data_IF_131340171973
#
_entry.id   IF_131340171973
#
_cell.length_a   1.000
_cell.length_b   1.000
_cell.length_c   1.000
_cell.angle_alpha   90.00
_cell.angle_beta   90.00
_cell.angle_gamma   90.00
#
_symmetry.space_group_name_H-M   'P 1'
#
loop_
_entity.id
_entity.type
_entity.pdbx_description
1 polymer ?
#
# COMPACT_ATOMS: atom_id res chain seq x y z
N UNK A 1 16.51 2.04 8.52
CA UNK A 1 16.80 2.12 6.99
C UNK A 1 17.39 3.41 6.70
N UNK A 2 18.27 3.03 5.62
CA UNK A 2 19.04 4.56 5.63
C UNK A 2 18.17 4.71 3.97
N UNK A 3 18.64 6.21 4.19
CA UNK A 3 18.33 7.40 3.12
C UNK A 3 18.88 6.54 1.74
N UNK A 4 18.56 6.53 0.95
CA UNK A 4 19.08 6.17 -0.66
C UNK A 4 18.22 7.37 -1.65
N UNK A 5 19.58 8.26 -2.17
CA UNK A 5 19.18 9.42 -3.01
C UNK A 5 18.56 9.06 -4.30
N UNK A 6 17.69 9.32 -4.97
CA UNK A 6 16.82 8.83 -6.36
C UNK A 6 16.81 10.16 -7.51
N UNK A 7 17.06 10.13 -8.35
CA UNK A 7 17.03 11.53 -9.35
C UNK A 7 15.62 10.42 -10.21
N UNK A 8 14.76 11.46 -10.18
CA UNK A 8 12.90 11.43 -10.89
C UNK A 8 13.23 12.30 -11.86
N UNK A 9 12.81 12.12 -13.13
CA UNK A 9 12.41 12.69 -14.56
C UNK A 9 11.04 12.72 -14.53
N UNK A 10 10.09 13.94 -14.38
CA UNK A 10 8.83 14.45 -14.12
C UNK A 10 8.43 15.41 -15.31
N UNK A 11 7.15 15.59 -15.65
CA UNK A 11 7.05 16.84 -16.09
C UNK A 11 7.48 18.23 -15.85
N UNK A 12 7.34 19.18 -16.42
CA UNK A 12 7.60 20.59 -16.07
C UNK A 12 5.80 21.28 -15.08
N UNK A 13 4.72 20.15 -15.94
CA UNK A 13 3.91 20.62 -15.25
C UNK A 13 4.09 20.05 -13.94
N UNK A 14 3.78 18.73 -13.37
CA UNK A 14 4.16 18.59 -12.39
C UNK A 14 4.84 18.86 -11.19
N UNK A 15 6.17 18.98 -11.69
CA UNK A 15 7.02 20.41 -11.11
C UNK A 15 6.50 21.52 -10.26
N UNK A 16 5.68 22.23 -11.31
CA UNK A 16 5.05 23.30 -11.03
C UNK A 16 3.92 23.14 -10.07
N UNK A 17 3.10 21.92 -9.64
CA UNK A 17 2.24 21.52 -9.09
C UNK A 17 2.83 21.11 -7.87
N UNK A 18 4.14 20.25 -7.59
CA UNK A 18 4.25 19.70 -6.41
C UNK A 18 5.09 21.13 -5.72
N UNK A 19 5.87 22.11 -6.50
CA UNK A 19 6.17 22.85 -5.72
C UNK A 19 5.39 23.71 -4.98
N UNK A 20 4.33 24.56 -5.32
CA UNK A 20 2.92 24.84 -5.06
C UNK A 20 2.52 24.39 -4.06
N UNK A 21 2.53 23.08 -3.74
CA UNK A 21 1.91 21.81 -2.92
C UNK A 21 2.21 22.25 -1.74
N UNK A 22 4.03 22.21 -2.01
CA UNK A 22 5.02 22.21 -0.97
C UNK A 22 4.63 23.53 -0.60
N UNK A 23 5.06 24.70 -0.66
CA UNK A 23 4.68 25.55 -0.61
C UNK A 23 3.51 25.93 0.62
N UNK A 24 2.52 25.52 -0.24
CA UNK A 24 0.98 25.56 0.53
C UNK A 24 0.76 25.02 1.94
N UNK A 25 1.21 23.70 1.72
CA UNK A 25 1.56 22.84 2.72
C UNK A 25 2.64 22.91 4.00
N UNK A 26 3.49 24.07 3.53
CA UNK A 26 4.37 24.38 4.48
C UNK A 26 5.96 23.14 4.91
N UNK A 27 6.07 22.36 3.65
CA UNK A 27 6.78 20.89 3.69
C UNK A 27 7.71 20.93 2.69
N UNK A 28 8.89 20.32 2.35
CA UNK A 28 9.69 20.39 1.60
C UNK A 28 9.36 19.71 0.34
N UNK A 29 9.97 19.85 -0.77
CA UNK A 29 9.02 19.00 -2.10
C UNK A 29 9.33 17.70 -1.73
N UNK A 30 10.76 17.28 -1.67
CA UNK A 30 11.02 15.65 -1.42
C UNK A 30 9.92 15.12 -0.21
N UNK A 31 9.80 15.76 1.25
CA UNK A 31 8.82 15.05 1.51
C UNK A 31 7.28 15.06 0.95
N UNK A 32 6.90 16.26 0.12
CA UNK A 32 5.82 15.56 -0.66
C UNK A 32 5.29 14.32 -1.56
N UNK A 33 6.79 14.65 -2.44
CA UNK A 33 7.00 13.37 -2.57
C UNK A 33 6.64 11.62 -2.48
N UNK A 34 7.71 11.91 -0.77
CA UNK A 34 7.82 10.73 0.14
C UNK A 34 6.12 10.81 0.81
N UNK A 35 5.45 11.71 0.95
CA UNK A 35 3.57 11.27 1.19
C UNK A 35 3.38 10.72 0.10
N UNK A 36 3.27 11.28 -0.85
CA UNK A 36 2.37 10.65 -2.48
C UNK A 36 3.15 9.30 -2.60
N UNK A 37 4.13 8.54 -2.39
CA UNK A 37 4.32 7.92 -2.93
C UNK A 37 3.73 6.89 -1.14
N UNK A 38 3.96 7.03 -0.34
CA UNK A 38 3.71 6.23 1.06
C UNK A 38 1.70 6.17 0.62
N UNK A 39 0.89 7.18 0.25
CA UNK A 39 -0.26 6.98 0.24
C UNK A 39 -0.35 6.20 -1.48
N UNK A 40 0.30 6.21 -2.41
CA UNK A 40 0.16 5.70 -3.51
C UNK A 40 0.27 3.94 -3.25
N UNK A 41 1.35 3.90 -2.21
CA UNK A 41 1.92 2.53 -1.47
C UNK A 41 0.38 1.64 -1.08
N UNK A 42 -0.22 2.52 0.20
CA UNK A 42 -1.29 2.11 1.22
C UNK A 42 -2.16 1.72 -0.05
N UNK A 43 -2.22 2.63 -1.03
CA UNK A 43 -4.09 2.04 -2.03
C UNK A 43 -3.80 0.98 -2.62
N UNK A 44 -2.40 0.82 -3.33
CA UNK A 44 -1.99 0.02 -4.11
C UNK A 44 -1.98 -1.42 -2.99
N UNK A 45 -1.29 -1.55 -2.15
CA UNK A 45 -1.60 -2.48 -0.90
C UNK A 45 -3.12 -3.04 -0.80
N UNK A 46 -3.74 -2.22 -0.61
CA UNK A 46 -5.57 -2.41 0.01
C UNK A 46 -5.95 -2.85 -1.63
N UNK A 47 -5.55 -2.67 -2.81
CA UNK A 47 -6.05 -3.26 -3.96
C UNK A 47 -5.66 -4.61 -3.99
N UNK A 48 -4.23 -4.67 -3.99
CA UNK A 48 -3.33 -6.07 -4.11
C UNK A 48 -4.13 -6.94 -3.01
N UNK A 49 -4.85 -6.73 -1.82
CA UNK A 49 -5.26 -7.92 -0.96
C UNK A 49 -6.66 -7.76 -1.24
N UNK A 50 -7.54 -7.22 -1.59
CA UNK A 50 -9.14 -7.25 -2.19
C UNK A 50 -8.72 -8.00 -3.42
N UNK A 51 -8.14 -8.36 -4.28
CA UNK A 51 -7.69 -9.03 -5.50
C UNK A 51 -7.64 -10.27 -4.87
N UNK A 52 -6.69 -10.22 -4.67
CA UNK A 52 -6.65 -11.99 -3.82
C UNK A 52 -7.44 -12.43 -2.85
N UNK A 53 -8.40 -11.57 -2.30
CA UNK A 53 -9.35 -12.45 -1.65
C UNK A 53 -10.49 -12.59 -2.97
N UNK A 54 -10.58 -11.89 -3.51
CA UNK A 54 -11.59 -12.11 -4.81
C UNK A 54 -11.15 -13.35 -5.63
N UNK A 55 -9.82 -13.72 -5.67
CA UNK A 55 -9.33 -14.57 -6.89
C UNK A 55 -9.30 -16.05 -5.76
N UNK A 56 -8.81 -15.54 -4.77
CA UNK A 56 -8.81 -16.76 -3.19
C UNK A 56 -10.36 -17.48 -3.17
N UNK A 57 -11.22 -16.42 -3.72
CA UNK A 57 -12.64 -16.65 -2.77
C UNK A 57 -13.32 -18.15 -3.35
N UNK A 58 -13.79 -19.01 -2.80
CA UNK A 58 -14.37 -20.54 -3.29
C UNK A 58 -13.14 -21.38 -3.44
N UNK A 59 -11.66 -21.19 -3.29
CA UNK A 59 -10.96 -21.87 -3.28
C UNK A 59 -11.02 -23.23 -2.04
N UNK A 60 -11.65 -22.47 -0.86
CA UNK A 60 -12.12 -23.58 0.11
C UNK A 60 -13.16 -24.25 -0.33
N UNK A 61 -13.43 -25.97 -0.07
CA UNK A 61 -13.93 -26.94 -1.05
C UNK A 61 -14.20 -27.60 0.30
N UNK A 62 -14.55 -27.26 1.68
CA UNK A 62 -14.42 -28.44 2.19
C UNK A 62 -15.00 -27.69 3.74
N UNK A 63 -15.40 -28.63 4.28
CA UNK A 63 -16.07 -28.17 6.07
C UNK A 63 -16.30 -26.55 6.19
N UNK A 64 -16.66 -25.76 7.20
CA UNK A 64 -16.85 -24.78 7.66
C UNK A 64 -15.53 -24.59 7.63
N UNK A 65 -14.58 -23.45 7.35
CA UNK A 65 -13.63 -22.78 7.19
C UNK A 65 -13.22 -22.13 8.18
N UNK A 66 -14.05 -22.04 9.47
CA UNK A 66 -13.89 -21.58 10.68
C UNK A 66 -13.72 -22.40 11.46
N UNK A 67 -14.36 -23.90 11.61
CA UNK A 67 -14.54 -25.02 12.62
C UNK A 67 -13.10 -25.34 12.38
N UNK A 68 -13.00 -25.53 10.61
CA UNK A 68 -11.18 -26.42 10.54
C UNK A 68 -10.20 -25.45 11.33
N UNK A 69 -10.47 -23.90 11.23
CA UNK A 69 -9.06 -23.32 11.67
C UNK A 69 -8.97 -23.34 13.15
N UNK A 70 -10.21 -23.45 13.83
CA UNK A 70 -9.94 -23.72 15.34
C UNK A 70 -9.90 -24.78 15.82
N UNK A 71 -10.27 -26.30 14.91
CA UNK A 71 -9.49 -27.19 15.07
C UNK A 71 -7.99 -27.53 15.15
N UNK A 72 -7.38 -26.79 14.10
CA UNK A 72 -6.27 -26.84 13.71
C UNK A 72 -5.33 -26.15 14.85
N UNK A 73 -6.22 -24.75 15.17
CA UNK A 73 -5.09 -24.12 16.35
C UNK A 73 -5.31 -24.75 17.59
N UNK A 74 -6.32 -25.67 17.91
CA UNK A 74 -6.76 -26.30 19.28
C UNK A 74 -5.52 -27.90 19.39
N UNK A 75 -4.87 -28.14 18.03
CA UNK A 75 -3.62 -29.00 18.28
C UNK A 75 -2.15 -28.44 18.39
N UNK A 76 -1.97 -27.21 18.48
CA UNK A 76 -0.80 -26.36 18.98
C UNK A 76 -0.40 -26.34 19.88
N UNK A 77 -1.64 -26.60 20.98
CA UNK A 77 -1.37 -26.21 22.67
C UNK A 77 -1.27 -27.24 23.02
#
# INVERSE_FOLDING_TARGET
>A
MGNVRTIVTISEEDKIWIESYSRTAGISMAEAIRKGIAQLREREEKNIYSKLIEETQGTWTKEDGLEYQEKLRSEWR
#
